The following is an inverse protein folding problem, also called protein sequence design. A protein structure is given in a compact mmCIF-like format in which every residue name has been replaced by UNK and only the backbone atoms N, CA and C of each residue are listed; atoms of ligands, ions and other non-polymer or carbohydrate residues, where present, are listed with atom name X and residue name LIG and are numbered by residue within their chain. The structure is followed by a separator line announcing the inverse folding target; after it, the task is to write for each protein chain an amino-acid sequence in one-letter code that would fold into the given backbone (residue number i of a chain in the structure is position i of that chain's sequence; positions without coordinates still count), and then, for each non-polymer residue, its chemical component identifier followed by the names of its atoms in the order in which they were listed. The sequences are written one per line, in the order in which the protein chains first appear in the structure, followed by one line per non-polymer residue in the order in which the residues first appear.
data_IF_323810275539
#
_entry.id   IF_323810275539
#
_cell.length_a   1.000
_cell.length_b   1.000
_cell.length_c   1.000
_cell.angle_alpha   90.00
_cell.angle_beta   90.00
_cell.angle_gamma   90.00
#
_symmetry.space_group_name_H-M   'P 1'
#
loop_
_entity.id
_entity.type
_entity.pdbx_description
1 polymer ?
#
# COMPACT_ATOMS: atom_id res chain seq x y z
N UNK A 1 -32.54 15.95 22.30
CA UNK A 1 -32.36 14.91 21.57
C UNK A 1 -30.68 14.71 21.01
N UNK A 2 -29.91 13.51 21.59
CA UNK A 2 -28.31 13.28 21.48
C UNK A 2 -28.55 12.36 20.15
N UNK A 3 -28.76 12.51 18.88
CA UNK A 3 -28.32 11.79 18.08
C UNK A 3 -27.39 10.70 18.37
N UNK A 4 -27.28 9.08 18.61
CA UNK A 4 -25.93 8.48 18.50
C UNK A 4 -25.84 8.12 16.66
N UNK A 5 -24.41 8.56 16.36
CA UNK A 5 -24.16 7.94 15.30
C UNK A 5 -23.27 7.08 15.09
N UNK A 6 -24.17 6.15 14.66
CA UNK A 6 -23.91 4.55 14.37
C UNK A 6 -22.58 4.58 13.81
N UNK A 7 -21.77 4.21 13.87
CA UNK A 7 -20.57 4.20 13.45
C UNK A 7 -21.06 2.95 12.09
N UNK A 8 -20.25 3.04 11.09
CA UNK A 8 -21.02 2.14 9.71
C UNK A 8 -19.73 0.72 10.32
N UNK A 9 -20.51 -0.50 10.68
CA UNK A 9 -19.66 -1.62 10.68
C UNK A 9 -19.51 -2.39 9.21
N UNK A 10 -17.68 -1.58 9.54
CA UNK A 10 -16.40 -2.03 8.53
C UNK A 10 -16.87 -3.96 8.19
N UNK A 11 -17.65 -4.36 7.30
CA UNK A 11 -17.92 -5.28 7.09
C UNK A 11 -16.58 -6.02 6.67
N UNK A 12 -15.47 -6.64 7.65
CA UNK A 12 -14.58 -7.30 7.52
C UNK A 12 -14.15 -8.47 6.18
N UNK A 13 -14.26 -8.20 4.81
CA UNK A 13 -13.79 -8.83 3.60
C UNK A 13 -13.22 -10.37 3.42
N UNK A 14 -13.14 -11.53 3.89
CA UNK A 14 -11.21 -12.18 4.01
C UNK A 14 -10.64 -11.54 3.12
N UNK A 15 -9.25 -12.45 3.58
CA UNK A 15 -8.32 -12.00 2.99
C UNK A 15 -8.65 -12.91 1.33
N UNK A 16 -7.71 -12.58 0.59
CA UNK A 16 -7.75 -12.84 -0.91
C UNK A 16 -6.98 -14.16 -0.36
N UNK A 17 -6.89 -15.53 -1.50
CA UNK A 17 -5.52 -16.43 -1.49
C UNK A 17 -4.61 -15.65 -1.08
N UNK A 18 -3.99 -14.94 -1.62
CA UNK A 18 -2.28 -14.91 -1.99
C UNK A 18 -2.11 -13.89 -0.53
N UNK A 19 -3.43 -12.71 0.01
CA UNK A 19 -3.09 -12.57 1.30
C UNK A 19 -2.60 -13.33 2.45
N UNK A 20 -3.81 -14.71 2.49
CA UNK A 20 -3.66 -15.41 3.27
C UNK A 20 -2.68 -16.53 3.64
N UNK A 21 -2.09 -16.64 2.19
CA UNK A 21 -0.76 -17.33 1.78
C UNK A 21 0.48 -16.71 2.54
N UNK A 22 0.67 -15.41 2.24
CA UNK A 22 1.65 -14.40 3.30
C UNK A 22 1.50 -14.32 4.22
N UNK A 23 0.12 -13.96 5.14
CA UNK A 23 0.09 -14.61 6.45
C UNK A 23 0.32 -14.96 7.08
N UNK A 24 0.29 -16.65 6.93
CA UNK A 24 0.39 -17.62 7.16
C UNK A 24 1.79 -18.33 7.09
N UNK A 25 2.74 -17.41 6.33
CA UNK A 25 4.44 -17.65 5.76
C UNK A 25 5.12 -17.00 7.27
N UNK A 26 4.47 -15.72 7.25
CA UNK A 26 4.81 -15.14 8.65
C UNK A 26 4.56 -15.06 9.64
N UNK A 27 3.65 -15.97 10.09
CA UNK A 27 2.93 -16.25 11.32
C UNK A 27 3.69 -17.42 12.14
N UNK A 28 4.13 -17.71 13.01
CA UNK A 28 5.03 -18.83 13.87
C UNK A 28 4.36 -19.56 13.60
N UNK A 29 4.37 -21.26 13.02
CA UNK A 29 3.49 -22.41 13.66
C UNK A 29 3.46 -22.35 15.16
N UNK A 30 2.54 -22.41 15.61
CA UNK A 30 2.21 -22.67 17.07
C UNK A 30 0.74 -21.92 17.35
N UNK A 31 0.52 -21.00 16.76
CA UNK A 31 -0.41 -20.11 17.10
C UNK A 31 -2.35 -20.05 16.81
N UNK A 32 -2.15 -21.48 15.78
CA UNK A 32 -3.30 -21.83 15.50
C UNK A 32 -3.84 -23.10 16.39
N UNK A 33 -4.14 -22.32 17.61
CA UNK A 33 -4.89 -23.63 18.31
C UNK A 33 -6.36 -22.98 19.25
N UNK A 34 -7.14 -23.21 18.24
CA UNK A 34 -8.45 -22.91 18.89
C UNK A 34 -8.85 -21.47 17.57
N UNK A 35 -10.53 -21.87 17.20
CA UNK A 35 -11.16 -20.68 16.56
C UNK A 35 -11.91 -20.24 17.65
N UNK A 36 -12.66 -18.76 18.04
CA UNK A 36 -13.60 -18.71 19.28
C UNK A 36 -14.92 -18.89 18.88
N UNK A 37 -15.18 -20.30 19.25
CA UNK A 37 -16.42 -20.49 19.53
C UNK A 37 -16.67 -21.34 21.40
N UNK A 38 -17.55 -20.06 21.74
CA UNK A 38 -18.21 -20.84 22.98
C UNK A 38 -17.30 -21.54 24.25
N UNK A 39 -16.81 -21.16 25.00
CA UNK A 39 -16.86 -22.29 26.53
C UNK A 39 -16.51 -21.12 27.58
N UNK A 40 -17.85 -20.96 28.49
CA UNK A 40 -18.05 -20.70 29.91
C UNK A 40 -16.73 -21.17 30.78
N UNK A 41 -16.47 -20.69 31.54
CA UNK A 41 -15.97 -21.13 32.77
C UNK A 41 -14.62 -22.12 33.55
N UNK A 42 -13.76 -21.83 34.10
CA UNK A 42 -13.10 -22.11 35.08
C UNK A 42 -11.44 -21.81 34.11
N UNK A 43 -10.66 -21.42 35.34
CA UNK A 43 -9.11 -21.23 35.75
C UNK A 43 -8.88 -22.18 35.96
N UNK A 44 -7.53 -22.21 36.05
CA UNK A 44 -6.37 -22.61 36.41
C UNK A 44 -5.26 -21.89 36.60
N UNK A 45 -4.91 -21.20 37.90
CA UNK A 45 -3.84 -19.97 37.70
C UNK A 45 -2.13 -20.82 37.91
N UNK A 46 -1.36 -20.63 37.56
CA UNK A 46 0.58 -20.87 37.89
C UNK A 46 0.44 -19.53 37.95
N UNK A 47 1.45 -19.65 39.45
CA UNK A 47 1.86 -18.24 40.22
C UNK A 47 3.14 -18.56 39.71
N UNK A 48 3.37 -16.36 40.18
CA UNK A 48 5.02 -16.58 40.16
C UNK A 48 4.65 -15.69 41.24
N UNK A 49 5.57 -15.32 42.18
CA UNK A 49 5.68 -14.61 43.52
C UNK A 49 6.03 -12.95 43.20
N UNK A 50 5.42 -12.14 44.42
CA UNK A 50 6.31 -11.07 44.52
C UNK A 50 5.02 -10.34 45.81
N UNK A 51 5.78 -10.19 46.31
CA UNK A 51 5.63 -9.27 47.71
C UNK A 51 4.76 -8.14 47.85
N UNK A 52 3.80 -8.06 48.55
CA UNK A 52 3.88 -6.94 49.30
C UNK A 52 2.42 -6.49 49.80
N UNK A 53 2.04 -6.32 51.29
CA UNK A 53 1.05 -5.93 51.94
C UNK A 53 -0.44 -5.22 51.40
N UNK A 54 -1.51 -5.85 51.41
CA UNK A 54 -2.46 -4.89 52.46
C UNK A 54 -2.97 -5.40 53.88
N UNK A 55 -3.54 -4.31 54.67
CA UNK A 55 -4.06 -4.89 55.94
C UNK A 55 -5.67 -5.43 56.32
N UNK A 56 -5.40 -6.27 57.49
CA UNK A 56 -6.66 -7.50 58.07
C UNK A 56 -7.90 -6.22 58.37
N UNK A 57 -8.89 -7.37 58.29
CA UNK A 57 -10.51 -6.27 58.47
C UNK A 57 -11.08 -7.01 58.41
N UNK A 58 -12.56 -7.53 59.71
CA UNK A 58 -12.91 -8.76 59.64
C UNK A 58 -14.29 -9.00 58.78
N UNK A 59 -14.69 -9.75 58.43
CA UNK A 59 -15.90 -10.14 58.77
C UNK A 59 -17.32 -9.57 59.74
N UNK A 60 -18.31 -8.86 58.72
CA UNK A 60 -19.88 -9.31 59.07
C UNK A 60 -21.11 -9.15 58.03
N UNK A 61 -21.92 -10.13 58.06
CA UNK A 61 -22.88 -10.46 57.17
C UNK A 61 -24.24 -9.35 57.94
N UNK A 62 -24.95 -9.31 57.24
CA UNK A 62 -26.64 -8.66 58.18
C UNK A 62 -27.59 -9.06 57.05
N UNK A 63 -28.17 -10.22 56.82
CA UNK A 63 -29.57 -10.47 55.69
C UNK A 63 -30.32 -9.64 55.97
N UNK A 64 -31.30 -9.28 54.40
CA UNK A 64 -32.51 -8.68 54.72
C UNK A 64 -33.41 -9.48 53.45
N UNK A 65 -34.30 -9.96 53.48
CA UNK A 65 -35.23 -10.36 53.06
C UNK A 65 -35.86 -9.38 52.16
N UNK A 66 -36.63 -9.50 50.75
CA UNK A 66 -38.17 -9.11 50.54
C UNK A 66 -38.49 -9.55 49.28
N UNK A 67 -40.14 -9.70 48.96
CA UNK A 67 -40.89 -10.56 48.32
C UNK A 67 -40.79 -10.70 46.70
N UNK A 68 -40.89 -11.35 45.69
CA UNK A 68 -41.89 -11.46 44.34
C UNK A 68 -43.37 -11.07 44.40
N UNK A 69 -43.48 -10.31 43.25
CA UNK A 69 -44.80 -10.20 42.70
C UNK A 69 -45.31 -11.13 41.22
N UNK A 70 -46.24 -12.17 41.47
CA UNK A 70 -46.33 -12.67 39.89
C UNK A 70 -47.44 -11.89 38.98
N UNK A 71 -47.71 -12.48 38.39
CA UNK A 71 -48.33 -11.48 37.64
C UNK A 71 -48.35 -11.90 36.19
N UNK A 72 -49.28 -13.54 35.76
CA UNK A 72 -50.03 -14.17 34.21
C UNK A 72 -50.77 -13.34 33.78
N UNK A 73 -50.79 -12.95 32.35
CA UNK A 73 -51.59 -13.01 31.17
C UNK A 73 -51.19 -13.52 29.86
N UNK A 74 -52.24 -14.55 29.29
CA UNK A 74 -52.65 -15.03 27.87
C UNK A 74 -52.10 -14.92 27.14
N UNK A 75 -51.89 -16.02 26.23
CA UNK A 75 -52.07 -16.03 24.43
C UNK A 75 -53.08 -16.04 23.79
N UNK A 76 -53.09 -15.27 22.43
CA UNK A 76 -54.09 -15.74 22.21
C UNK A 76 -53.73 -16.24 20.22
N UNK A 77 -54.06 -17.63 19.96
CA UNK A 77 -54.22 -18.46 19.05
C UNK A 77 -54.59 -17.51 18.08
N UNK A 78 -54.80 -17.53 16.87
CA UNK A 78 -55.12 -16.86 15.39
C UNK A 78 -54.87 -18.05 13.87
N UNK A 79 -56.12 -18.94 13.85
CA UNK A 79 -55.99 -20.00 12.55
C UNK A 79 -56.44 -19.03 11.45
N UNK A 80 -55.78 -18.51 10.58
CA UNK A 80 -56.70 -18.63 9.05
C UNK A 80 -56.00 -19.64 8.16
N UNK A 81 -57.18 -19.69 6.95
CA UNK A 81 -56.94 -20.23 5.82
C UNK A 81 -56.39 -19.53 4.47
N UNK A 82 -55.89 -20.43 3.72
CA UNK A 82 -55.38 -19.96 2.45
C UNK A 82 -56.70 -20.16 1.29
N UNK A 83 -56.80 -19.33 0.52
CA UNK A 83 -57.45 -19.16 -0.61
C UNK A 83 -56.70 -19.93 -1.79
N UNK A 84 -57.19 -20.88 -2.41
CA UNK A 84 -56.22 -21.75 -3.66
C UNK A 84 -56.59 -20.29 -4.85
N UNK A 85 -55.52 -20.36 -5.61
CA UNK A 85 -55.43 -20.04 -6.56
C UNK A 85 -55.27 -20.32 -7.86
N UNK A 86 -55.47 -21.14 -8.87
CA UNK A 86 -54.87 -21.79 -9.89
C UNK A 86 -54.93 -21.17 -11.06
N UNK A 87 -53.36 -20.18 -11.58
CA UNK A 87 -53.99 -20.64 -13.25
C UNK A 87 -52.92 -20.26 -13.92
N UNK A 88 -52.13 -21.16 -14.58
CA UNK A 88 -50.85 -20.72 -16.08
C UNK A 88 -49.59 -20.12 -15.53
N UNK A 89 -48.59 -20.83 -15.43
CA UNK A 89 -47.33 -20.58 -16.25
C UNK A 89 -47.32 -20.03 -17.51
N UNK A 90 -46.44 -19.00 -18.03
CA UNK A 90 -45.74 -18.58 -19.48
C UNK A 90 -44.53 -19.67 -19.31
N UNK A 91 -44.27 -20.44 -19.92
CA UNK A 91 -42.56 -20.90 -20.38
C UNK A 91 -41.97 -19.52 -21.13
N UNK A 92 -41.45 -19.09 -20.18
CA UNK A 92 -39.86 -18.52 -20.43
C UNK A 92 -38.03 -19.37 -20.09
N UNK A 93 -37.68 -19.57 -21.29
CA UNK A 93 -36.74 -20.10 -21.62
C UNK A 93 -35.48 -19.39 -20.83
N UNK A 94 -35.18 -19.77 -19.83
CA UNK A 94 -34.00 -19.41 -18.72
C UNK A 94 -32.68 -19.56 -19.91
N UNK A 95 -32.07 -19.14 -20.85
CA UNK A 95 -30.91 -19.49 -21.00
C UNK A 95 -30.45 -18.80 -19.78
N UNK A 96 -29.80 -19.89 -18.97
CA UNK A 96 -29.27 -19.14 -18.14
C UNK A 96 -27.38 -19.48 -18.75
N UNK A 97 -26.70 -17.96 -19.20
CA UNK A 97 -25.30 -18.40 -18.94
C UNK A 97 -24.83 -18.97 -18.61
N UNK A 98 -24.10 -20.27 -18.90
CA UNK A 98 -23.18 -20.98 -17.55
C UNK A 98 -22.06 -20.34 -17.55
N UNK A 99 -21.95 -19.87 -16.14
CA UNK A 99 -21.04 -19.21 -15.56
C UNK A 99 -19.95 -20.32 -15.71
N UNK A 100 -18.76 -19.82 -16.63
CA UNK A 100 -17.62 -20.34 -16.43
C UNK A 100 -17.27 -20.47 -15.38
N UNK A 101 -17.11 -21.39 -13.94
CA UNK A 101 -16.62 -21.30 -12.73
C UNK A 101 -14.86 -21.35 -13.39
N UNK A 102 -14.41 -20.33 -13.24
CA UNK A 102 -12.97 -20.59 -13.14
C UNK A 102 -12.35 -20.83 -11.70
N UNK A 103 -12.03 -22.55 -11.52
CA UNK A 103 -11.38 -22.16 -10.51
C UNK A 103 -10.45 -21.10 -9.67
N UNK A 104 -10.42 -19.80 -8.42
CA UNK A 104 -9.67 -19.24 -8.25
C UNK A 104 -8.50 -19.64 -8.40
N UNK A 105 -7.27 -18.72 -9.39
CA UNK A 105 -6.35 -19.21 -9.55
C UNK A 105 -5.34 -19.57 -8.78
N UNK A 106 -4.25 -20.82 -8.44
CA UNK A 106 -4.30 -21.09 -7.38
C UNK A 106 -2.77 -20.39 -7.27
N UNK A 107 -2.88 -20.11 -6.30
CA UNK A 107 -1.49 -18.91 -5.50
C UNK A 107 -0.35 -20.17 -5.15
N UNK A 108 1.03 -19.70 -6.23
CA UNK A 108 2.34 -20.38 -6.29
C UNK A 108 2.63 -20.43 -4.69
N UNK A 109 2.97 -20.81 -3.58
CA UNK A 109 4.38 -20.73 -2.84
C UNK A 109 5.02 -21.85 -3.29
N UNK A 110 6.50 -21.65 -2.87
CA UNK A 110 7.83 -22.40 -3.01
C UNK A 110 8.72 -22.28 -2.22
N UNK A 111 8.96 -22.82 -1.19
CA UNK A 111 10.36 -22.86 -0.63
C UNK A 111 11.34 -23.35 -0.94
N UNK A 112 12.57 -22.78 -0.45
CA UNK A 112 14.09 -23.26 -0.85
C UNK A 112 14.87 -22.87 -0.32
N UNK A 113 15.92 -23.01 0.08
CA UNK A 113 17.25 -22.57 0.79
C UNK A 113 18.00 -22.50 -0.43
N UNK A 114 18.55 -21.38 -0.38
CA UNK A 114 19.29 -21.10 -1.91
C UNK A 114 20.62 -19.61 -1.16
N UNK A 115 21.66 -19.37 -1.97
CA UNK A 115 22.58 -18.09 -1.91
C UNK A 115 21.53 -16.94 -2.17
N UNK A 116 21.99 -15.73 -1.36
CA UNK A 116 21.33 -14.77 -1.28
C UNK A 116 21.35 -14.05 -3.26
N UNK A 117 22.52 -14.07 -3.83
CA UNK A 117 22.47 -13.94 -4.66
C UNK A 117 21.67 -13.98 -6.25
N UNK A 118 21.38 -15.49 -5.88
CA UNK A 118 20.49 -17.05 -6.41
C UNK A 118 19.04 -15.73 -6.48
N UNK A 119 18.68 -15.92 -5.05
CA UNK A 119 17.35 -15.12 -4.80
C UNK A 119 17.59 -13.82 -5.23
N UNK A 120 18.05 -12.78 -5.49
CA UNK A 120 18.16 -12.03 -5.77
C UNK A 120 17.81 -11.70 -7.29
N UNK A 121 18.52 -13.12 -8.46
CA UNK A 121 18.16 -13.04 -9.81
C UNK A 121 16.81 -14.16 -9.97
N UNK A 122 16.26 -14.83 -8.89
CA UNK A 122 14.95 -14.74 -8.85
C UNK A 122 13.59 -14.00 -9.28
N UNK A 123 14.12 -12.57 -8.66
CA UNK A 123 12.59 -11.69 -8.31
C UNK A 123 12.35 -11.44 -9.68
N UNK A 124 11.40 -10.90 -9.93
CA UNK A 124 10.96 -10.55 -11.29
C UNK A 124 11.24 -9.29 -11.94
N UNK A 125 11.83 -8.59 -13.30
CA UNK A 125 12.60 -8.19 -13.56
C UNK A 125 12.25 -7.30 -14.52
N UNK A 126 11.91 -6.06 -14.90
CA UNK A 126 11.70 -5.18 -16.08
C UNK A 126 11.51 -3.72 -16.05
N UNK A 127 11.21 -3.11 -16.41
CA UNK A 127 11.24 -1.77 -16.66
C UNK A 127 10.54 -1.19 -15.89
N UNK A 128 9.17 -1.76 -15.68
CA UNK A 128 7.85 -1.44 -14.65
C UNK A 128 7.63 -1.84 -13.30
N UNK A 129 8.58 -3.45 -12.76
CA UNK A 129 8.58 -3.59 -11.86
C UNK A 129 9.29 -2.24 -10.79
N UNK A 130 8.71 -2.61 -9.10
CA UNK A 130 9.51 -2.15 -8.46
C UNK A 130 9.25 -2.85 -7.06
N UNK A 131 10.60 -3.04 -6.71
CA UNK A 131 10.75 -3.52 -5.43
C UNK A 131 10.61 -3.19 -4.19
N UNK A 132 10.39 -3.51 -3.32
CA UNK A 132 10.31 -3.02 -1.59
C UNK A 132 11.14 -4.05 -0.75
N UNK A 133 11.86 -3.94 0.01
CA UNK A 133 12.66 -4.56 0.97
C UNK A 133 12.09 -4.18 2.66
N UNK A 134 11.75 -5.07 3.05
CA UNK A 134 10.76 -5.26 4.45
C UNK A 134 11.81 -6.26 5.37
N UNK A 135 11.79 -4.91 6.24
CA UNK A 135 12.53 -5.37 7.34
C UNK A 135 11.99 -5.81 8.41
N UNK A 136 11.95 -7.60 9.04
CA UNK A 136 11.06 -8.39 9.77
C UNK A 136 9.41 -8.27 9.10
N UNK A 137 8.75 -8.82 9.87
CA UNK A 137 6.87 -8.52 8.80
C UNK A 137 6.31 -8.22 9.69
N UNK A 138 6.58 -7.33 10.72
CA UNK A 138 5.29 -6.06 10.96
C UNK A 138 4.92 -5.51 9.73
N UNK A 139 5.61 -5.31 8.40
CA UNK A 139 4.94 -4.31 7.57
C UNK A 139 4.03 -5.05 6.74
N UNK A 140 5.11 -6.43 6.59
CA UNK A 140 4.21 -7.50 5.76
C UNK A 140 2.77 -7.94 6.48
N UNK A 141 2.85 -8.00 7.44
CA UNK A 141 1.56 -8.37 8.00
C UNK A 141 0.34 -7.30 7.91
N UNK A 142 0.96 -5.72 8.18
CA UNK A 142 0.29 -4.99 8.50
C UNK A 142 -0.68 -4.54 6.53
N UNK A 143 0.32 -4.50 5.83
CA UNK A 143 -0.13 -4.40 4.08
C UNK A 143 -1.10 -6.05 3.98
N UNK A 144 -0.57 -6.98 4.47
CA UNK A 144 -1.22 -8.20 4.12
C UNK A 144 -2.92 -7.96 4.68
N UNK A 145 -2.99 -7.21 6.06
CA UNK A 145 -4.46 -7.64 6.40
C UNK A 145 -5.04 -6.12 6.01
N UNK A 146 -4.30 -5.04 5.61
CA UNK A 146 -5.14 -4.07 5.11
C UNK A 146 -5.46 -3.94 3.87
N UNK A 147 -4.63 -4.86 2.62
CA UNK A 147 -5.00 -4.93 1.29
C UNK A 147 -4.27 -3.93 0.62
N UNK A 148 -3.43 -2.77 1.45
CA UNK A 148 -2.71 -1.65 0.84
C UNK A 148 -1.10 -1.51 1.09
N UNK A 149 -0.11 -0.73 -0.11
CA UNK A 149 0.95 -0.86 0.14
C UNK A 149 0.76 0.96 1.23
N UNK A 150 1.79 0.83 2.49
CA UNK A 150 1.97 2.13 3.00
C UNK A 150 0.43 2.75 3.77
N UNK A 151 -0.45 1.64 3.81
CA UNK A 151 -1.22 1.84 4.66
C UNK A 151 -1.33 1.19 6.27
N UNK A 152 -2.35 1.19 7.20
CA UNK A 152 -1.98 1.06 8.13
C UNK A 152 -1.11 1.86 9.02
N UNK A 153 -0.15 1.04 9.57
CA UNK A 153 0.79 1.84 10.52
C UNK A 153 1.69 2.53 9.84
N UNK A 154 1.96 2.66 8.31
CA UNK A 154 2.36 3.92 7.84
C UNK A 154 1.73 5.50 7.54
N UNK A 155 0.13 4.75 7.73
CA UNK A 155 -0.97 6.29 7.93
C UNK A 155 -0.96 7.06 9.00
N UNK A 156 0.18 6.44 10.31
CA UNK A 156 0.41 7.51 11.57
C UNK A 156 1.30 8.45 11.04
N UNK A 157 2.24 8.33 10.27
CA UNK A 157 2.95 9.40 10.02
C UNK A 157 2.97 10.90 9.79
N UNK A 158 3.64 11.50 9.50
CA UNK A 158 3.08 13.04 9.04
C UNK A 158 2.49 12.68 7.89
N UNK A 159 1.83 13.78 7.16
CA UNK A 159 1.52 13.88 5.79
C UNK A 159 2.53 15.19 5.30
N UNK A 160 3.31 14.74 4.73
CA UNK A 160 4.38 15.49 4.50
C UNK A 160 4.68 15.29 2.74
N UNK A 161 4.56 16.20 1.75
CA UNK A 161 5.18 15.71 0.23
C UNK A 161 6.37 16.43 -0.01
N UNK A 162 6.99 17.05 0.98
CA UNK A 162 8.72 17.36 0.45
C UNK A 162 9.62 16.20 0.18
N UNK A 163 9.58 16.12 -1.04
CA UNK A 163 10.63 14.97 -1.58
C UNK A 163 12.33 15.27 -1.01
N UNK A 164 12.52 16.15 -0.72
CA UNK A 164 14.06 16.63 -0.75
C UNK A 164 14.09 16.19 1.04
N UNK A 165 13.09 16.45 1.86
CA UNK A 165 13.29 16.33 3.03
C UNK A 165 12.85 14.51 3.27
N UNK A 166 12.30 14.24 2.24
CA UNK A 166 11.84 12.57 2.73
C UNK A 166 12.85 11.77 2.48
N UNK A 167 14.03 12.58 1.33
CA UNK A 167 15.55 11.61 0.95
C UNK A 167 16.27 11.74 2.31
N UNK A 168 16.10 12.81 3.25
CA UNK A 168 17.33 12.93 4.14
C UNK A 168 16.44 12.34 5.12
N UNK A 169 14.93 12.52 5.40
CA UNK A 169 14.58 11.99 6.69
C UNK A 169 13.05 11.12 6.02
N UNK A 170 13.35 9.78 5.82
CA UNK A 170 11.75 9.24 5.33
C UNK A 170 10.57 8.87 6.33
N UNK A 171 10.23 10.06 6.97
CA UNK A 171 9.20 10.26 7.27
C UNK A 171 7.91 11.17 7.00
N UNK A 172 7.17 10.24 6.08
CA UNK A 172 5.82 10.71 5.29
C UNK A 172 5.17 9.46 5.36
N UNK A 173 3.36 9.65 5.67
CA UNK A 173 2.43 9.20 4.94
C UNK A 173 2.33 8.91 3.98
N UNK A 174 2.61 10.33 2.66
CA UNK A 174 2.23 10.50 1.35
C UNK A 174 3.12 10.00 0.73
N UNK A 175 4.43 9.57 0.77
CA UNK A 175 5.70 9.43 0.16
C UNK A 175 6.12 8.07 0.70
N UNK A 176 6.52 6.87 -0.29
CA UNK A 176 6.62 5.25 -0.34
C UNK A 176 7.87 5.42 -1.07
N UNK A 177 8.88 5.19 -0.35
CA UNK A 177 10.07 4.25 -0.99
C UNK A 177 10.02 2.97 -1.77
N UNK A 178 10.53 2.96 -3.30
CA UNK A 178 10.14 1.57 -3.86
C UNK A 178 11.26 1.84 -4.87
N UNK A 179 12.66 0.18 -4.78
CA UNK A 179 13.66 0.37 -5.60
C UNK A 179 13.35 -0.01 -7.33
N UNK A 180 13.53 0.22 -8.41
CA UNK A 180 13.84 -0.27 -9.40
C UNK A 180 15.14 -1.72 -9.44
N UNK A 181 15.49 -1.72 -8.51
CA UNK A 181 16.77 -2.10 -8.43
C UNK A 181 16.82 -3.23 -7.29
N UNK A 182 16.48 -4.58 -7.77
CA UNK A 182 16.24 -6.01 -6.36
C UNK A 182 17.96 -5.84 -5.73
N UNK A 183 18.91 -5.42 -6.00
CA UNK A 183 20.10 -5.36 -5.31
C UNK A 183 20.07 -4.28 -4.11
N UNK A 184 19.21 -3.25 -4.23
CA UNK A 184 19.51 -2.16 -3.00
C UNK A 184 18.46 -2.52 -2.11
N UNK A 185 17.57 -3.90 -2.44
CA UNK A 185 16.57 -4.09 -1.41
C UNK A 185 17.13 -4.47 -0.26
N UNK A 186 18.35 -5.54 -0.22
CA UNK A 186 19.08 -6.18 0.85
C UNK A 186 19.14 -5.13 2.07
N UNK A 187 19.73 -3.76 1.84
CA UNK A 187 19.84 -3.00 2.62
C UNK A 187 18.87 -2.99 3.39
N UNK A 188 17.62 -2.34 2.79
CA UNK A 188 15.90 -2.33 3.32
C UNK A 188 15.41 -3.59 4.36
N UNK A 189 16.52 -5.11 3.61
CA UNK A 189 15.51 -6.28 4.53
C UNK A 189 16.08 -6.15 5.66
N UNK A 190 17.47 -6.09 5.94
CA UNK A 190 18.79 -6.57 6.91
C UNK A 190 18.31 -5.40 7.94
N UNK A 191 17.87 -4.01 7.14
CA UNK A 191 17.86 -2.89 8.46
C UNK A 191 19.22 -2.98 9.03
N UNK A 192 18.84 -2.66 10.65
CA UNK A 192 19.42 -2.89 11.69
C UNK A 192 19.94 -4.43 12.25
N UNK A 193 19.43 -5.02 11.69
CA UNK A 193 19.63 -6.71 12.71
C UNK A 193 20.82 -7.15 12.57
N UNK A 194 21.13 -7.44 13.91
CA UNK A 194 22.65 -7.47 14.45
C UNK A 194 23.14 -8.93 13.83
N UNK A 195 21.88 -10.13 14.20
CA UNK A 195 22.77 -11.73 14.33
C UNK A 195 22.01 -12.15 12.90
N UNK A 196 21.04 -12.62 12.99
CA UNK A 196 20.09 -12.72 11.28
C UNK A 196 18.91 -12.04 11.05
N UNK A 197 18.81 -11.33 9.64
CA UNK A 197 18.16 -10.99 9.18
C UNK A 197 16.72 -11.51 8.81
N UNK A 198 15.51 -11.34 9.31
CA UNK A 198 14.45 -12.22 8.63
C UNK A 198 13.79 -10.47 8.01
N UNK A 199 13.13 -10.73 6.97
CA UNK A 199 12.76 -9.79 6.07
C UNK A 199 11.86 -10.24 5.35
N UNK A 200 11.47 -9.28 3.98
CA UNK A 200 10.37 -9.86 2.97
C UNK A 200 11.07 -9.10 2.09
N UNK A 201 10.88 -8.82 0.48
CA UNK A 201 10.59 -8.45 -0.32
C UNK A 201 9.42 -8.42 -1.44
N UNK A 202 8.88 -7.08 -1.57
CA UNK A 202 7.40 -7.27 -2.45
C UNK A 202 8.36 -7.06 -3.58
N UNK A 203 7.47 -7.21 -4.41
CA UNK A 203 7.94 -7.15 -5.83
C UNK A 203 6.68 -6.62 -6.65
N UNK A 204 6.12 -5.22 -7.26
CA UNK A 204 4.80 -5.16 -7.56
C UNK A 204 5.20 -4.25 -9.18
N UNK A 205 4.06 -4.06 -9.57
CA UNK A 205 3.79 -2.80 -11.00
C UNK A 205 4.80 -1.49 -10.18
N UNK A 206 4.23 -0.70 -11.31
CA UNK A 206 5.09 0.65 -10.78
C UNK A 206 3.52 1.54 -9.71
N UNK A 207 3.66 2.38 -9.24
CA UNK A 207 3.10 3.05 -8.40
C UNK A 207 1.80 3.60 -9.71
N UNK A 208 0.72 4.10 -8.93
CA UNK A 208 0.29 4.87 -9.71
C UNK A 208 0.46 6.42 -10.21
N UNK A 209 0.91 7.23 -9.17
CA UNK A 209 1.96 8.23 -9.10
C UNK A 209 3.39 8.31 -8.55
N UNK A 210 4.54 8.86 -8.93
CA UNK A 210 5.06 8.63 -8.46
C UNK A 210 6.61 9.72 -8.70
N UNK A 211 7.35 9.36 -8.02
CA UNK A 211 9.09 11.00 -8.19
C UNK A 211 9.72 10.03 -8.37
N UNK A 212 11.22 10.12 -9.18
CA UNK A 212 12.75 10.00 -9.28
C UNK A 212 13.24 11.01 -8.30
N UNK A 213 14.06 11.11 -7.45
CA UNK A 213 14.41 11.45 -6.48
C UNK A 213 16.01 12.17 -7.99
N UNK A 214 16.55 11.22 -8.61
CA UNK A 214 17.60 11.59 -9.16
C UNK A 214 17.13 12.20 -10.49
N UNK A 215 15.97 12.48 -10.62
CA UNK A 215 15.61 13.32 -11.77
C UNK A 215 15.13 14.51 -11.38
N UNK A 216 14.21 14.64 -10.31
CA UNK A 216 13.91 15.61 -9.57
C UNK A 216 14.43 16.48 -9.35
N UNK A 217 16.00 16.62 -8.19
CA UNK A 217 17.12 17.41 -8.10
C UNK A 217 17.44 18.23 -8.93
N UNK A 218 17.25 17.87 -10.54
CA UNK A 218 17.64 18.47 -11.79
C UNK A 218 16.54 19.07 -12.38
N UNK A 219 15.75 19.05 -12.14
CA UNK A 219 14.50 19.50 -12.78
C UNK A 219 13.77 20.68 -11.51
N UNK A 220 13.40 20.30 -10.31
CA UNK A 220 13.15 21.31 -9.22
C UNK A 220 14.17 21.26 -8.06
N UNK A 221 14.99 22.03 -8.44
CA UNK A 221 16.32 22.82 -8.26
C UNK A 221 15.72 23.45 -6.60
N UNK A 222 15.09 24.16 -6.99
CA UNK A 222 14.40 25.30 -6.04
C UNK A 222 13.85 24.87 -5.05
N UNK A 223 13.04 23.69 -5.16
CA UNK A 223 12.61 23.06 -3.67
C UNK A 223 14.08 21.82 -2.84
N UNK A 224 14.70 22.17 -3.70
CA UNK A 224 16.38 20.92 -2.60
C UNK A 224 16.98 22.30 -2.48
N UNK A 225 17.35 23.45 -3.02
CA UNK A 225 17.55 24.35 -2.67
C UNK A 225 16.92 24.95 -1.42
N UNK A 226 16.04 25.02 -1.28
CA UNK A 226 14.86 25.29 -0.33
C UNK A 226 15.35 24.24 1.51
N UNK A 227 15.94 23.36 1.15
CA UNK A 227 15.39 21.95 2.04
C UNK A 227 16.99 21.93 2.42
N UNK A 228 17.81 22.48 1.61
CA UNK A 228 19.24 22.25 1.77
C UNK A 228 19.72 23.64 2.71
N UNK A 229 18.83 25.12 2.50
CA UNK A 229 18.88 25.84 2.92
C UNK A 229 18.60 25.58 4.63
N UNK A 230 17.37 24.90 4.64
CA UNK A 230 16.83 24.86 6.18
C UNK A 230 17.81 23.75 7.07
N UNK A 231 18.88 22.51 5.98
CA UNK A 231 19.36 22.04 7.03
C UNK A 231 21.08 22.72 7.04
N UNK A 232 20.89 23.54 7.04
CA UNK A 232 22.33 24.30 7.12
C UNK A 232 22.11 25.26 8.29
N UNK A 233 20.82 25.81 8.37
CA UNK A 233 20.23 26.78 9.24
C UNK A 233 19.76 25.89 10.41
N UNK A 234 19.69 24.49 10.27
CA UNK A 234 19.31 24.01 11.74
C UNK A 234 20.89 23.57 12.50
N UNK A 235 22.01 23.82 11.90
CA UNK A 235 23.54 23.57 12.29
C UNK A 235 23.57 24.71 13.62
N UNK A 236 23.63 24.09 14.76
CA UNK A 236 23.91 24.71 16.20
C UNK A 236 25.31 25.39 16.28
N UNK A 237 25.49 26.46 16.36
CA UNK A 237 26.84 26.85 16.57
C UNK A 237 27.65 25.77 17.34
N UNK A 238 28.86 25.40 16.87
CA UNK A 238 29.71 24.49 17.40
C UNK A 238 29.53 23.12 16.88
N UNK A 239 28.47 22.52 16.22
CA UNK A 239 28.43 21.27 15.91
C UNK A 239 29.45 21.50 14.42
N UNK A 240 30.43 20.56 14.67
CA UNK A 240 30.98 20.22 13.42
C UNK A 240 30.88 18.90 12.57
N UNK A 241 29.99 18.27 12.86
CA UNK A 241 29.43 17.66 11.97
C UNK A 241 28.87 18.15 10.50
N UNK A 242 29.34 17.17 9.76
CA UNK A 242 29.27 18.00 7.98
C UNK A 242 27.66 18.00 7.75
N UNK A 243 26.99 18.86 7.63
CA UNK A 243 25.91 18.65 6.88
C UNK A 243 25.99 17.76 5.74
N UNK A 244 24.68 17.00 5.59
CA UNK A 244 24.70 16.29 4.41
C UNK A 244 24.00 17.33 3.21
N UNK A 245 24.44 16.69 2.37
CA UNK A 245 24.36 17.48 0.50
C UNK A 245 23.37 16.82 0.01
N UNK A 246 21.73 17.67 0.05
CA UNK A 246 20.88 16.91 -0.64
C UNK A 246 21.06 16.58 -2.07
N UNK A 247 21.77 17.31 -2.46
CA UNK A 247 21.94 16.99 -4.47
C UNK A 247 22.37 15.82 -4.07
N UNK A 248 23.68 15.33 -3.24
CA UNK A 248 24.74 14.21 -3.36
C UNK A 248 23.49 13.00 -3.02
N UNK A 249 22.40 12.97 -2.00
CA UNK A 249 22.14 11.77 -1.24
C UNK A 249 20.82 11.59 -2.69
N UNK A 250 20.24 13.17 -3.02
CA UNK A 250 19.15 12.26 -3.97
C UNK A 250 20.04 11.69 -5.53
N UNK A 251 21.53 12.01 -5.45
CA UNK A 251 22.00 11.29 -6.61
C UNK A 251 22.19 9.91 -6.75
N UNK A 252 22.40 9.93 -5.07
CA UNK A 252 23.04 8.59 -4.92
C UNK A 252 21.48 7.65 -4.60
N UNK A 253 20.36 7.89 -4.76
CA UNK A 253 19.15 7.44 -4.36
C UNK A 253 18.19 6.95 -5.56
N UNK A 254 18.65 5.85 -6.31
CA UNK A 254 17.59 5.24 -7.14
C UNK A 254 16.32 4.71 -7.28
N UNK A 255 15.59 5.28 -6.30
CA UNK A 255 14.32 4.89 -5.94
C UNK A 255 13.32 5.21 -6.67
N UNK A 256 12.33 4.70 -6.95
CA UNK A 256 10.79 5.21 -6.96
C UNK A 256 10.17 5.40 -5.50
N UNK A 257 9.99 6.31 -5.75
CA UNK A 257 8.98 7.20 -4.37
C UNK A 257 7.73 7.22 -5.20
N UNK A 258 6.85 6.62 -4.48
CA UNK A 258 5.40 6.39 -4.55
C UNK A 258 4.95 7.54 -3.88
N UNK A 259 3.70 8.04 -4.60
CA UNK A 259 2.84 9.31 -3.84
C UNK A 259 1.84 8.98 -3.92
N UNK A 260 1.24 8.32 -2.52
CA UNK A 260 0.26 8.31 -1.77
C UNK A 260 -1.22 8.69 -2.26
N UNK A 261 -1.20 10.24 -2.25
CA UNK A 261 -2.16 11.07 -1.92
C UNK A 261 -1.36 12.63 -2.50
N UNK A 262 -2.38 13.27 -3.10
CA UNK A 262 -1.57 14.98 -2.94
C UNK A 262 -2.43 15.68 -1.52
N UNK A 263 -3.09 15.49 -0.99
CA UNK A 263 -4.15 15.33 0.22
C UNK A 263 -4.21 14.37 1.16
N UNK A 264 -4.56 14.65 2.79
CA UNK A 264 -4.42 13.24 3.77
C UNK A 264 -5.42 12.43 3.25
N UNK A 265 -6.61 13.14 2.68
CA UNK A 265 -7.83 12.16 2.47
C UNK A 265 -7.89 11.23 1.03
N UNK A 266 -6.38 11.58 0.21
CA UNK A 266 -6.59 10.60 -1.28
C UNK A 266 -5.94 9.62 -0.70
N UNK A 267 -6.16 8.47 -1.75
CA UNK A 267 -6.11 7.04 -1.38
C UNK A 267 -5.59 6.64 -3.06
N UNK A 268 -4.26 7.19 -3.46
CA UNK A 268 -3.38 6.53 -4.56
C UNK A 268 -2.55 5.34 -4.89
N UNK A 269 -3.05 4.61 -3.13
CA UNK A 269 -2.14 3.78 -2.84
C UNK A 269 -2.20 2.22 -3.87
N UNK A 270 -0.78 1.11 -3.87
CA UNK A 270 -0.77 0.61 -4.05
C UNK A 270 -1.64 -0.50 -3.90
N UNK A 271 -2.98 -1.27 -4.28
CA UNK A 271 -3.76 -2.52 -3.80
C UNK A 271 -2.83 -4.20 -3.79
N UNK A 272 -2.41 -4.39 -3.00
CA UNK A 272 -2.14 -6.16 -2.80
C UNK A 272 -2.49 -6.71 -3.74
N UNK A 273 -4.07 -7.23 -3.75
CA UNK A 273 -4.59 -7.66 -4.27
C UNK A 273 -4.54 -7.99 -6.13
N UNK A 274 -4.07 -6.78 -6.36
CA UNK A 274 -3.99 -6.34 -7.79
C UNK A 274 -2.27 -6.27 -8.49
N UNK A 275 -2.07 -5.06 -7.27
CA UNK A 275 -0.69 -4.76 -7.84
C UNK A 275 0.72 -5.23 -7.39
N UNK A 276 0.64 -6.24 -6.21
CA UNK A 276 1.97 -7.33 -6.10
C UNK A 276 1.68 -8.52 -7.32
N UNK A 277 2.64 -8.36 -7.39
CA UNK A 277 3.51 -9.75 -8.41
C UNK A 277 3.95 -11.17 -7.84
N UNK A 278 4.62 -10.78 -6.97
CA UNK A 278 5.23 -11.68 -5.62
C UNK A 278 5.87 -11.13 -4.43
N UNK A 279 5.65 -11.66 -3.53
CA UNK A 279 6.07 -11.47 -1.62
C UNK A 279 7.08 -12.87 -1.65
N UNK A 280 8.34 -12.48 -1.85
CA UNK A 280 9.54 -13.42 -0.91
C UNK A 280 9.72 -13.59 0.17
N UNK A 281 9.67 -14.31 1.31
CA UNK A 281 9.47 -14.11 2.88
C UNK A 281 11.20 -14.71 2.81
N UNK A 282 11.98 -13.93 3.65
CA UNK A 282 13.37 -14.45 3.90
C UNK A 282 13.57 -14.51 5.42
N UNK A 283 14.13 -15.64 5.79
CA UNK A 283 14.38 -15.98 7.25
C UNK A 283 16.31 -16.41 6.78
N UNK A 284 16.86 -16.35 8.33
CA UNK A 284 18.14 -16.97 8.21
C UNK A 284 19.50 -16.02 7.41
N UNK A 285 19.15 -14.71 6.37
CA UNK A 285 20.46 -14.10 6.47
C UNK A 285 20.84 -13.52 7.27
N UNK A 286 22.52 -13.36 6.72
CA UNK A 286 23.02 -12.82 7.51
C UNK A 286 22.83 -11.39 8.41
N UNK A 287 23.05 -10.96 9.64
CA UNK A 287 23.29 -9.69 9.92
C UNK A 287 24.47 -8.64 9.53
N UNK A 288 24.26 -7.61 10.54
CA UNK A 288 25.74 -6.84 10.36
C UNK A 288 27.20 -7.13 10.50
N UNK A 289 26.45 -8.37 11.73
CA UNK A 289 28.02 -8.52 12.18
C UNK A 289 28.61 -9.58 11.44
N UNK A 290 27.66 -10.62 10.96
CA UNK A 290 28.28 -12.17 10.15
C UNK A 290 28.65 -11.41 8.20
N UNK A 291 28.28 -10.07 7.74
CA UNK A 291 28.41 -10.02 7.00
C UNK A 291 29.89 -9.26 6.19
N UNK A 292 30.81 -10.02 7.21
CA UNK A 292 32.07 -10.29 6.91
C UNK A 292 33.05 -11.58 7.20
N UNK A 293 31.93 -12.18 7.74
CA UNK A 293 32.54 -13.74 8.38
C UNK A 293 32.06 -15.12 7.79
N UNK A 294 31.09 -14.60 6.62
CA UNK A 294 29.95 -15.66 5.97
C UNK A 294 30.39 -15.76 4.61
N UNK A 295 31.04 -16.96 4.11
CA UNK A 295 31.22 -17.47 2.82
C UNK A 295 30.03 -17.95 2.24
N UNK A 296 29.57 -17.07 1.47
CA UNK A 296 28.05 -17.64 0.89
C UNK A 296 26.78 -17.66 1.55
N UNK A 297 26.23 -16.38 1.85
CA UNK A 297 25.03 -16.22 2.42
C UNK A 297 23.61 -16.77 2.10
N UNK A 298 23.38 -18.33 2.60
CA UNK A 298 22.41 -18.82 2.46
C UNK A 298 21.10 -18.67 3.49
N UNK A 299 20.21 -18.51 2.56
CA UNK A 299 18.90 -17.99 2.83
C UNK A 299 17.89 -19.09 2.90
N UNK A 300 16.63 -18.84 4.18
CA UNK A 300 15.93 -19.50 3.46
C UNK A 300 14.63 -18.41 3.04
N UNK A 301 14.19 -19.47 1.32
CA UNK A 301 13.17 -18.13 1.51
C UNK A 301 11.96 -18.68 0.99
N UNK A 302 10.95 -18.23 0.74
CA UNK A 302 8.98 -18.76 0.81
C UNK A 302 8.73 -17.55 -0.48
N UNK A 303 8.50 -17.97 -1.61
CA UNK A 303 8.49 -17.25 -2.85
C UNK A 303 6.89 -17.43 -2.71
N UNK A 304 5.91 -16.29 -2.48
CA UNK A 304 4.56 -16.19 -3.26
C UNK A 304 4.16 -15.64 -4.26
N UNK A 305 3.55 -16.17 -5.43
CA UNK A 305 2.99 -15.53 -6.44
C UNK A 305 2.07 -15.21 -6.56
N UNK A 306 1.52 -14.13 -6.64
CA UNK A 306 -0.61 -13.22 -6.79
C UNK A 306 -0.41 -13.79 -8.43
N UNK A 307 -1.66 -14.94 -8.65
CA UNK A 307 -1.50 -15.33 -10.10
C UNK A 307 -3.47 -13.73 -10.48
N UNK A 308 -3.21 -13.08 -9.41
CA UNK A 308 -4.40 -11.58 -10.12
C UNK A 308 -3.60 -10.53 -10.11
N UNK A 309 -1.98 -10.61 -10.15
CA UNK A 309 -1.41 -10.02 -10.82
C UNK A 309 -1.86 -8.89 -12.29
N UNK A 310 -1.68 -7.49 -11.77
CA UNK A 310 -2.22 -6.86 -12.90
C UNK A 310 -1.15 -5.80 -13.67
N UNK A 311 -0.67 -6.25 -14.51
CA UNK A 311 0.25 -4.90 -14.82
C UNK A 311 -0.52 -3.52 -15.15
N UNK A 312 -0.01 -2.56 -14.42
CA UNK A 312 -0.75 -1.23 -14.55
C UNK A 312 -0.94 -0.72 -15.73
N UNK A 313 -1.71 -0.04 -15.97
CA UNK A 313 -2.06 0.48 -17.45
C UNK A 313 -1.24 1.88 -17.79
N UNK A 314 -1.39 2.77 -16.98
CA UNK A 314 -0.99 3.79 -17.05
C UNK A 314 -0.33 4.17 -15.59
N UNK A 315 0.91 5.02 -15.29
CA UNK A 315 1.66 5.35 -13.89
C UNK A 315 1.91 6.83 -14.98
N UNK A 316 1.84 7.92 -13.52
CA UNK A 316 2.24 9.35 -14.12
C UNK A 316 3.70 9.72 -12.87
N UNK A 317 4.69 9.72 -13.49
CA UNK A 317 6.19 10.17 -13.16
C UNK A 317 5.62 11.88 -13.11
N UNK A 318 5.85 12.70 -12.10
CA UNK A 318 5.40 13.76 -11.78
C UNK A 318 7.12 14.27 -11.30
N UNK A 319 7.41 15.78 -12.21
CA UNK A 319 8.93 16.30 -12.09
C UNK A 319 8.76 17.10 -10.33
N UNK A 320 8.05 17.47 -9.94
CA UNK A 320 7.91 18.02 -8.62
C UNK A 320 7.04 17.31 -7.92
N UNK A 321 6.88 17.58 -6.28
CA UNK A 321 5.99 17.41 -5.45
C UNK A 321 5.18 18.92 -5.27
N UNK A 322 5.26 19.70 -6.13
CA UNK A 322 4.97 20.77 -5.52
C UNK A 322 3.26 21.15 -6.25
N UNK A 323 2.69 21.72 -5.61
CA UNK A 323 1.10 21.88 -5.28
C UNK A 323 0.32 22.78 -6.67
N UNK A 324 1.45 23.29 -7.19
CA UNK A 324 1.33 24.02 -8.24
C UNK A 324 0.84 25.71 -7.58
N UNK A 325 0.86 25.59 -6.24
CA UNK A 325 0.19 27.43 -5.51
C UNK A 325 1.70 28.12 -5.30
N UNK A 326 1.73 29.21 -5.10
CA UNK A 326 2.31 30.28 -4.54
C UNK A 326 2.68 31.52 -5.80
N UNK A 327 2.92 32.64 -5.41
CA UNK A 327 3.26 33.62 -6.14
C UNK A 327 4.43 33.50 -7.04
N UNK A 328 5.38 32.56 -6.58
CA UNK A 328 6.39 32.26 -7.41
C UNK A 328 6.47 31.03 -8.49
N UNK A 329 5.27 30.40 -8.14
CA UNK A 329 5.36 28.88 -8.52
C UNK A 329 5.43 28.58 -10.27
N UNK A 330 4.79 29.80 -10.67
CA UNK A 330 4.85 29.44 -12.52
C UNK A 330 6.16 30.22 -13.16
N UNK A 331 6.65 30.77 -12.40
CA UNK A 331 8.34 31.45 -12.48
C UNK A 331 9.54 29.79 -12.43
N UNK A 332 8.92 29.10 -11.42
CA UNK A 332 10.38 28.31 -11.22
C UNK A 332 9.63 27.22 -12.12
N UNK A 333 8.37 26.78 -12.25
CA UNK A 333 8.03 26.14 -13.19
C UNK A 333 8.36 26.17 -14.60
N UNK A 334 8.25 27.51 -15.33
CA UNK A 334 9.33 27.49 -16.37
C UNK A 334 10.46 27.13 -16.29
N UNK A 335 11.14 27.63 -15.61
CA UNK A 335 12.72 27.04 -15.27
C UNK A 335 12.81 25.58 -15.28
N UNK A 336 12.21 25.19 -14.33
CA UNK A 336 11.61 23.51 -14.08
C UNK A 336 11.56 22.87 -15.99
N UNK A 337 10.87 23.30 -16.80
CA UNK A 337 10.49 22.97 -17.94
C UNK A 337 11.52 23.69 -19.01
N UNK A 338 11.94 24.44 -18.95
CA UNK A 338 13.82 24.53 -19.03
C UNK A 338 14.81 23.55 -19.34
N UNK A 339 14.87 23.33 -17.77
CA UNK A 339 15.64 22.30 -17.64
C UNK A 339 15.44 20.88 -17.85
N UNK A 340 14.30 20.51 -18.14
CA UNK A 340 13.51 19.26 -18.49
C UNK A 340 14.07 19.25 -19.80
N UNK A 341 13.78 20.03 -20.78
CA UNK A 341 14.05 20.02 -21.87
C UNK A 341 15.50 20.33 -22.10
N UNK A 342 16.56 21.04 -21.33
CA UNK A 342 17.62 20.85 -21.72
C UNK A 342 18.04 18.94 -21.40
N UNK A 343 17.67 18.90 -20.83
CA UNK A 343 18.16 17.33 -19.89
C UNK A 343 17.69 16.53 -21.10
N UNK A 344 16.98 16.48 -22.17
CA UNK A 344 16.01 15.47 -23.09
C UNK A 344 14.95 14.56 -22.57
N UNK A 345 14.58 15.02 -21.36
CA UNK A 345 13.58 14.23 -20.24
C UNK A 345 12.30 14.71 -21.00
N UNK A 346 11.85 15.73 -21.78
CA UNK A 346 10.95 15.67 -22.24
C UNK A 346 10.75 16.47 -23.74
N UNK A 347 10.27 16.32 -24.81
CA UNK A 347 10.25 16.75 -26.02
C UNK A 347 9.91 18.34 -26.40
N UNK A 348 10.57 18.91 -27.30
CA UNK A 348 10.35 20.63 -26.88
C UNK A 348 9.25 20.84 -26.61
N UNK A 349 7.73 20.54 -27.46
CA UNK A 349 6.38 21.03 -27.37
C UNK A 349 5.78 20.42 -26.74
N UNK A 350 6.47 19.96 -25.51
CA UNK A 350 5.52 19.48 -23.88
C UNK A 350 6.62 20.36 -22.89
N UNK A 351 5.43 19.90 -21.75
CA UNK A 351 5.91 20.47 -20.56
C UNK A 351 5.75 18.94 -19.16
N UNK A 352 6.38 19.08 -18.24
CA UNK A 352 6.38 18.60 -17.47
C UNK A 352 4.99 18.15 -16.90
N UNK A 353 5.03 17.26 -15.68
CA UNK A 353 3.93 16.76 -14.96
C UNK A 353 4.47 17.53 -13.69
N UNK A 354 3.30 17.77 -12.96
CA UNK A 354 3.38 18.04 -11.15
C UNK A 354 2.23 17.58 -10.68
N UNK A 355 2.74 17.48 -9.00
CA UNK A 355 1.77 16.96 -8.57
C UNK A 355 0.28 17.40 -8.67
N UNK A 356 0.33 18.91 -9.10
CA UNK A 356 -1.42 19.30 -9.36
C UNK A 356 -1.69 18.53 -10.62
N UNK A 357 -1.41 18.35 -11.66
CA UNK A 357 -1.60 17.77 -12.47
C UNK A 357 -2.02 16.18 -12.12
N UNK A 358 -1.06 15.15 -11.42
CA UNK A 358 -1.72 13.85 -10.98
C UNK A 358 -3.24 14.11 -10.19
N UNK A 359 -3.15 14.84 -9.37
CA UNK A 359 -3.75 15.27 -8.63
C UNK A 359 -5.64 15.39 -9.57
N UNK A 360 -5.56 16.36 -10.38
CA UNK A 360 -6.62 16.34 -11.52
C UNK A 360 -6.86 15.25 -12.06
N UNK A 361 -6.13 14.59 -12.78
CA UNK A 361 -6.01 13.14 -13.13
C UNK A 361 -6.88 12.00 -11.95
N UNK A 362 -5.82 11.87 -10.89
CA UNK A 362 -6.41 10.77 -9.47
C UNK A 362 -8.03 11.45 -8.86
N UNK A 363 -7.88 12.37 -9.44
CA UNK A 363 -9.47 13.18 -8.60
C UNK A 363 -10.59 12.43 -9.46
N UNK A 364 -10.38 12.32 -10.38
CA UNK A 364 -11.14 12.06 -12.01
C UNK A 364 -11.51 10.22 -11.91
N UNK A 365 -13.16 10.27 -11.30
CA UNK A 365 -13.72 8.67 -11.55
C UNK A 365 -13.18 7.94 -12.50
N UNK A 366 -13.75 9.22 -13.69
CA UNK A 366 -13.10 8.50 -15.22
C UNK A 366 -12.28 7.88 -15.62
N UNK A 367 -10.98 8.83 -14.87
CA UNK A 367 -9.89 8.15 -15.43
C UNK A 367 -9.23 7.17 -14.37
N UNK A 368 -9.72 7.20 -13.28
CA UNK A 368 -9.79 5.77 -11.76
C UNK A 368 -10.21 4.66 -12.99
N UNK A 369 -11.68 4.38 -13.53
CA UNK A 369 -12.38 3.77 -14.05
C UNK A 369 -11.39 2.88 -15.44
N UNK A 370 -10.73 3.98 -15.78
CA UNK A 370 -10.31 3.76 -16.88
C UNK A 370 -8.52 3.11 -16.44
N UNK A 371 -8.01 3.66 -15.67
CA UNK A 371 -6.52 2.99 -15.34
C UNK A 371 -6.83 1.57 -14.46
N UNK A 372 -8.29 1.11 -13.81
CA UNK A 372 -8.26 0.22 -13.43
C UNK A 372 -9.30 -1.05 -14.04
N UNK A 373 -9.91 -0.50 -15.28
CA UNK A 373 -10.72 -1.09 -16.29
C UNK A 373 -9.72 -2.12 -17.47
N UNK A 374 -8.15 -1.68 -17.38
CA UNK A 374 -7.24 -2.16 -18.31
C UNK A 374 -6.19 -2.46 -17.85
N UNK A 375 -5.53 -3.88 -18.08
CA UNK A 375 -4.27 -4.15 -17.93
C UNK A 375 -2.99 -4.06 -19.04
N UNK A 376 -1.95 -3.32 -18.74
CA UNK A 376 -0.73 -3.64 -19.83
C UNK A 376 -0.84 -4.93 -20.10
N UNK A 377 -0.39 -4.95 -21.15
CA UNK A 377 0.38 -6.59 -22.06
C UNK A 377 1.88 -6.58 -21.89
N UNK A 378 2.43 -5.77 -21.97
CA UNK A 378 3.95 -5.87 -22.41
C UNK A 378 4.39 -4.71 -21.36
N UNK A 379 3.49 -3.57 -21.56
CA UNK A 379 4.51 -2.50 -21.05
C UNK A 379 3.66 -1.10 -20.23
N UNK A 380 3.55 -0.99 -18.71
CA UNK A 380 3.17 0.55 -18.57
C UNK A 380 3.61 1.44 -19.20
N UNK A 381 2.59 2.04 -19.56
CA UNK A 381 2.23 3.42 -20.04
C UNK A 381 3.00 4.64 -18.94
N UNK A 382 3.91 5.45 -18.95
CA UNK A 382 4.48 6.57 -18.12
C UNK A 382 4.12 7.75 -18.99
N UNK A 383 3.02 8.24 -18.04
CA UNK A 383 2.77 9.85 -18.21
C UNK A 383 3.31 10.70 -17.51
N UNK A 384 4.57 10.74 -18.17
CA UNK A 384 5.73 12.10 -17.91
C UNK A 384 5.87 13.53 -18.62
N UNK A 385 5.11 13.58 -19.50
CA UNK A 385 4.96 15.16 -20.30
C UNK A 385 3.67 15.03 -21.03
N UNK A 386 3.38 16.57 -20.69
CA UNK A 386 2.08 16.57 -22.27
C UNK A 386 2.17 17.40 -22.68
N UNK A 387 1.60 17.83 -24.20
CA UNK A 387 1.47 18.94 -24.45
C UNK A 387 1.55 20.08 -23.62
N UNK A 388 2.55 21.54 -24.36
CA UNK A 388 3.06 22.30 -23.46
C UNK A 388 1.43 23.42 -23.59
N UNK A 389 0.60 23.49 -24.13
CA UNK A 389 -0.76 23.95 -24.04
C UNK A 389 -2.14 23.27 -23.55
N UNK A 390 -1.61 22.14 -22.74
CA UNK A 390 -2.20 21.60 -21.83
C UNK A 390 -2.02 22.19 -20.74
N UNK A 391 -3.10 23.15 -19.88
CA UNK A 391 -2.83 24.09 -18.94
C UNK A 391 -2.62 23.04 -16.96
N UNK A 392 -1.83 23.41 -16.47
CA UNK A 392 -1.53 22.60 -15.03
C UNK A 392 -2.91 22.54 -14.74
N UNK A 393 -3.04 21.28 -14.11
CA UNK A 393 -4.40 20.80 -13.47
C UNK A 393 -5.90 20.82 -14.24
N UNK A 394 -5.82 21.22 -15.50
CA UNK A 394 -6.73 21.30 -16.48
C UNK A 394 -7.56 20.21 -16.34
N UNK A 395 -8.65 19.95 -16.71
CA UNK A 395 -9.69 19.14 -17.37
C UNK A 395 -9.31 18.39 -18.55
N UNK A 396 -8.26 19.25 -19.65
CA UNK A 396 -7.90 18.54 -20.88
C UNK A 396 -6.84 17.39 -20.58
N UNK A 397 -6.31 17.46 -19.61
CA UNK A 397 -5.49 16.21 -19.12
C UNK A 397 -6.15 14.59 -19.41
N UNK A 398 -7.27 14.64 -18.85
CA UNK A 398 -7.98 13.47 -18.74
C UNK A 398 -8.59 13.39 -20.40
N UNK A 399 -8.61 14.48 -20.89
CA UNK A 399 -8.87 14.04 -22.68
C UNK A 399 -7.65 13.08 -23.78
N UNK A 400 -6.45 13.84 -23.23
CA UNK A 400 -4.83 13.18 -23.66
C UNK A 400 -4.88 12.12 -23.12
N UNK A 401 -5.13 12.05 -21.80
CA UNK A 401 -4.45 10.78 -21.01
C UNK A 401 -5.45 9.54 -21.42
N UNK A 402 -6.80 10.19 -21.67
CA UNK A 402 -7.33 9.09 -22.09
C UNK A 402 -7.18 8.58 -23.27
N UNK A 403 -6.99 9.80 -24.37
CA UNK A 403 -6.65 9.29 -25.68
C UNK A 403 -5.22 8.41 -25.76
N UNK A 404 -4.81 8.95 -24.87
CA UNK A 404 -3.09 7.73 -24.79
C UNK A 404 -3.32 6.38 -24.70
N UNK A 405 -4.34 5.79 -23.32
CA UNK A 405 -5.02 4.60 -23.39
C UNK A 405 -6.07 3.82 -23.92
N UNK A 406 -6.47 4.90 -24.95
CA UNK A 406 -7.80 4.53 -25.72
C UNK A 406 -7.13 4.19 -27.01
N UNK A 407 -5.81 4.61 -27.33
CA UNK A 407 -5.32 4.38 -29.03
C UNK A 407 -3.86 3.34 -28.30
N UNK A 408 -4.05 3.17 -27.19
CA UNK A 408 -2.75 1.68 -26.75
C UNK A 408 -3.51 0.79 -27.49
N UNK A 409 -2.81 -0.26 -28.46
CA UNK A 409 -2.68 -1.28 -28.93
C UNK A 409 -2.70 -2.47 -27.58
N UNK A 410 -1.98 -2.35 -26.60
CA UNK A 410 -1.04 -3.21 -25.67
C UNK A 410 -1.83 -3.20 -24.66
N UNK A 411 -3.16 -3.04 -24.41
CA UNK A 411 -3.94 -3.41 -23.22
C UNK A 411 -5.42 -4.22 -23.36
N UNK A 412 -4.85 -4.96 -22.37
CA UNK A 412 -6.50 -5.92 -22.30
C UNK A 412 -7.67 -5.29 -21.17
N UNK A 413 -8.95 -5.32 -21.88
CA UNK A 413 -9.57 -5.37 -20.63
C UNK A 413 -9.58 -6.52 -19.40
N UNK A 414 -9.80 -5.62 -18.16
CA UNK A 414 -9.87 -6.46 -17.13
C UNK A 414 -11.37 -7.03 -16.87
N UNK A 415 -11.23 -8.16 -17.21
CA UNK A 415 -12.94 -8.74 -16.60
C UNK A 415 -13.20 -8.14 -15.20
N UNK A 416 -14.47 -7.77 -15.16
CA UNK A 416 -15.05 -6.88 -13.98
C UNK A 416 -15.08 -8.46 -12.81
N UNK A 417 -14.12 -8.21 -11.85
CA UNK A 417 -14.43 -8.99 -10.75
C UNK A 417 -15.59 -8.84 -10.08
N UNK A 418 -16.36 -10.36 -9.57
CA UNK A 418 -17.75 -9.86 -8.95
C UNK A 418 -17.21 -9.02 -7.11
N UNK A 419 -16.87 -8.10 -7.43
CA UNK A 419 -16.34 -6.96 -6.31
C UNK A 419 -17.34 -5.98 -6.06
N UNK A 420 -18.57 -5.91 -5.58
CA UNK A 420 -19.42 -4.41 -5.43
C UNK A 420 -18.31 -3.12 -5.42
N UNK A 421 -19.00 -2.66 -6.13
CA UNK A 421 -18.26 -0.61 -6.34
C UNK A 421 -17.95 -0.72 -4.78
N UNK A 422 -16.91 -0.10 -4.59
CA UNK A 422 -16.56 0.96 -2.88
C UNK A 422 -17.83 2.19 -2.75
N UNK A 423 -19.34 1.77 -2.14
CA UNK A 423 -19.82 2.72 -1.52
C UNK A 423 -18.88 3.88 -0.90
N UNK A 424 -19.02 5.19 -1.62
CA UNK A 424 -18.92 6.27 -1.22
C UNK A 424 -18.73 6.58 0.44
#
# INVERSE_FOLDING_TARGET
MLGRVTRPLRVRVPPSPCRAAVLKAVTPKGLFGKSPHTATGGGAHHAHGGTHHAHGGTHHAHGGTHHAHGGTHHAHGGTHHAPKGTHHAPKGAHHAPKGAHHPPAEVSVKTAKMEYEELLKSLPRGPYIVHRGMSGFKEVVNIATDGRFGAGLYAKRPFDLDIAKYIHVPKSCALFSMSPDPHTVREYMVGFQLISAKGAIASTCLPCVYIRPQTARHVDVEAFQCYQKLLHGEQDVGDFRRVEDIFDLAQGNNETTAILGARPEDDWRLNFDTDLHSMVIVEGAAGRFLKGFAKAEQVQATTIVNPSFCQRMMAIEVASTTTGEGAYFHKQFDKMNKRARELELIAPDSRILVLADASTLMSSAEYRALIEGYTATEETMVLKSVPKEIPIGSPALLEYARFLIESNPKKEPIAPGTGEAPTL
#
